data_IF_366082366385
#
_entry.id   IF_366082366385
#
_cell.length_a   1.000
_cell.length_b   1.000
_cell.length_c   1.000
_cell.angle_alpha   90.00
_cell.angle_beta   90.00
_cell.angle_gamma   90.00
#
_symmetry.space_group_name_H-M   'P 1'
#
loop_
_entity.id
_entity.type
_entity.pdbx_description
1 polymer ?
#
# COMPACT_ATOMS: atom_id res chain seq x y z
N UNK A 1 -29.56 50.45 -19.83
CA UNK A 1 -30.12 49.52 -19.89
C UNK A 1 -28.81 48.53 -20.04
N UNK A 2 -27.83 48.68 -20.64
CA UNK A 2 -26.84 47.64 -21.37
C UNK A 2 -25.75 47.20 -19.87
N UNK A 3 -25.71 48.01 -18.82
CA UNK A 3 -25.37 47.39 -17.68
C UNK A 3 -26.25 46.20 -16.96
N UNK A 4 -27.80 46.78 -16.94
CA UNK A 4 -28.40 45.48 -16.38
C UNK A 4 -28.34 44.46 -16.79
N UNK A 5 -28.55 44.40 -18.29
CA UNK A 5 -28.24 43.56 -19.43
C UNK A 5 -27.45 42.84 -19.52
N UNK A 6 -26.61 43.29 -19.25
CA UNK A 6 -24.43 42.07 -18.93
C UNK A 6 -24.82 41.53 -17.59
N UNK A 7 -25.45 42.10 -16.66
CA UNK A 7 -25.68 41.57 -15.27
C UNK A 7 -26.45 40.04 -15.29
N UNK A 8 -27.46 40.87 -16.10
CA UNK A 8 -28.16 39.39 -16.12
C UNK A 8 -28.34 38.17 -17.33
N UNK A 9 -27.77 38.63 -17.96
CA UNK A 9 -27.86 37.47 -19.22
C UNK A 9 -26.06 37.05 -19.38
N UNK A 10 -24.93 37.45 -18.58
CA UNK A 10 -23.80 37.49 -18.58
C UNK A 10 -23.31 37.04 -17.34
N UNK A 11 -23.66 37.85 -16.39
CA UNK A 11 -22.49 37.50 -14.94
C UNK A 11 -23.23 36.52 -13.82
N UNK A 12 -24.95 36.56 -14.13
CA UNK A 12 -25.34 35.79 -12.87
C UNK A 12 -25.57 33.76 -14.11
N UNK A 13 -25.47 33.78 -14.87
CA UNK A 13 -24.92 32.33 -15.62
C UNK A 13 -23.12 32.20 -15.10
N UNK A 14 -22.92 33.19 -15.12
CA UNK A 14 -21.02 32.70 -15.02
C UNK A 14 -20.93 32.55 -13.62
N UNK A 15 -21.87 33.15 -12.52
CA UNK A 15 -22.27 33.67 -10.98
C UNK A 15 -22.15 31.78 -10.88
N UNK A 16 -23.12 31.40 -11.37
CA UNK A 16 -23.81 29.91 -10.66
C UNK A 16 -22.74 28.91 -11.37
N UNK A 17 -22.41 29.34 -12.76
CA UNK A 17 -21.36 27.74 -13.05
C UNK A 17 -19.67 28.18 -11.99
N UNK A 18 -19.88 29.43 -11.64
CA UNK A 18 -18.16 29.24 -11.01
C UNK A 18 -18.48 28.97 -9.20
N UNK A 19 -19.61 29.17 -8.76
CA UNK A 19 -20.13 29.05 -6.93
C UNK A 19 -20.57 27.05 -7.53
N UNK A 20 -21.05 26.52 -8.33
CA UNK A 20 -21.33 25.17 -8.50
C UNK A 20 -19.83 24.08 -8.00
N UNK A 21 -18.59 24.97 -8.37
CA UNK A 21 -17.58 24.29 -8.17
C UNK A 21 -17.24 24.55 -6.62
N UNK A 22 -18.00 24.89 -5.68
CA UNK A 22 -17.43 24.64 -4.47
C UNK A 22 -17.03 23.50 -3.99
N UNK A 23 -18.41 22.31 -4.27
CA UNK A 23 -18.48 21.33 -3.50
C UNK A 23 -17.71 20.69 -4.20
N UNK A 24 -16.54 20.79 -5.26
CA UNK A 24 -15.62 20.31 -5.76
C UNK A 24 -14.26 20.84 -5.22
N UNK A 25 -13.95 21.77 -4.89
CA UNK A 25 -13.05 22.08 -4.18
C UNK A 25 -12.73 21.72 -2.61
N UNK A 26 -13.93 21.92 -2.22
CA UNK A 26 -14.53 21.77 -0.67
C UNK A 26 -13.69 19.50 -0.48
N UNK A 27 -14.42 18.78 -1.76
CA UNK A 27 -13.88 17.32 -1.89
C UNK A 27 -12.33 17.44 -1.43
N UNK A 28 -11.81 18.35 -2.57
CA UNK A 28 -10.15 18.75 -3.19
C UNK A 28 -9.66 19.09 -1.80
N UNK A 29 -9.93 19.89 -1.16
CA UNK A 29 -9.68 20.08 0.11
C UNK A 29 -9.48 19.04 1.19
N UNK A 30 -10.49 18.24 1.28
CA UNK A 30 -10.02 17.14 1.99
C UNK A 30 -9.50 15.93 1.92
N UNK A 31 -9.19 15.95 0.45
CA UNK A 31 -8.45 14.80 0.11
C UNK A 31 -6.61 15.58 0.18
N UNK A 32 -6.64 16.54 0.33
CA UNK A 32 -5.05 17.31 0.56
C UNK A 32 -5.03 17.30 1.88
N UNK A 33 -5.61 17.34 2.65
CA UNK A 33 -5.87 17.49 3.95
C UNK A 33 -5.60 15.74 4.61
N UNK A 34 -6.18 15.27 3.98
CA UNK A 34 -5.79 13.81 4.31
C UNK A 34 -4.55 13.11 3.85
N UNK A 35 -4.26 13.61 2.61
CA UNK A 35 -2.22 13.26 2.23
C UNK A 35 -1.42 14.23 2.89
N UNK A 36 -2.06 15.23 3.80
CA UNK A 36 -0.91 15.70 5.08
C UNK A 36 -1.10 14.92 6.23
N UNK A 37 -2.15 14.79 6.36
CA UNK A 37 -2.08 14.10 7.81
C UNK A 37 -1.96 12.80 7.96
N UNK A 38 -1.68 11.72 6.76
CA UNK A 38 -1.55 10.64 6.70
C UNK A 38 -0.11 10.28 6.38
N UNK A 39 0.56 11.54 6.61
CA UNK A 39 2.68 11.66 6.01
C UNK A 39 2.30 10.96 4.67
N UNK A 40 1.38 10.86 3.58
CA UNK A 40 1.58 9.93 2.50
C UNK A 40 3.13 10.29 1.94
N UNK A 41 3.73 11.52 1.33
CA UNK A 41 4.93 11.97 1.18
C UNK A 41 6.19 11.34 1.63
N UNK A 42 5.95 11.21 2.88
CA UNK A 42 6.95 10.77 3.23
C UNK A 42 7.21 9.22 3.63
N UNK A 43 6.30 8.64 3.69
CA UNK A 43 5.83 7.26 3.93
C UNK A 43 6.72 6.48 3.02
N UNK A 44 6.23 7.23 1.57
CA UNK A 44 6.10 6.80 -0.10
C UNK A 44 7.90 6.89 0.01
N UNK A 45 8.28 8.25 0.51
CA UNK A 45 9.61 8.41 0.42
C UNK A 45 10.48 7.39 1.03
N UNK A 46 10.13 6.68 2.27
CA UNK A 46 10.65 5.78 3.21
C UNK A 46 10.38 4.11 2.34
N UNK A 47 9.47 4.18 1.47
CA UNK A 47 9.17 3.01 0.98
C UNK A 47 10.09 2.72 -0.49
N UNK A 48 10.41 3.87 -1.05
CA UNK A 48 11.12 4.03 -1.76
C UNK A 48 12.64 3.25 -1.95
N UNK A 49 13.08 4.24 -0.51
CA UNK A 49 14.29 4.06 -0.06
C UNK A 49 14.61 2.86 0.65
N UNK A 50 13.45 2.45 1.00
CA UNK A 50 13.85 0.30 1.54
C UNK A 50 13.80 -0.29 0.30
N UNK A 51 13.37 -0.28 -0.77
CA UNK A 51 13.10 -0.72 -1.44
C UNK A 51 14.48 -2.20 -2.18
N UNK A 52 15.37 -1.46 -2.21
CA UNK A 52 17.09 -1.51 -2.34
C UNK A 52 17.20 -2.98 -1.44
N UNK A 53 16.88 -2.53 -0.07
CA UNK A 53 17.22 -3.69 1.13
C UNK A 53 16.30 -4.71 1.43
N UNK A 54 14.91 -4.03 0.83
CA UNK A 54 13.79 -5.53 0.30
C UNK A 54 14.55 -6.63 -0.57
N UNK A 55 14.91 -6.01 -1.79
CA UNK A 55 15.54 -6.72 -2.84
C UNK A 55 16.76 -7.98 -2.32
N UNK A 56 17.39 -6.65 -1.27
CA UNK A 56 18.64 -8.10 -1.33
C UNK A 56 18.33 -8.77 -0.19
N UNK A 57 17.45 -8.57 0.40
CA UNK A 57 16.83 -9.78 1.28
C UNK A 57 15.92 -10.43 0.81
N UNK A 58 15.24 -10.32 0.06
CA UNK A 58 14.34 -11.27 -1.08
C UNK A 58 15.37 -12.07 -2.20
N UNK A 59 16.18 -11.58 -2.79
CA UNK A 59 17.44 -12.94 -2.73
C UNK A 59 18.12 -13.53 -1.75
N UNK A 60 18.30 -13.36 -0.78
CA UNK A 60 18.63 -13.95 0.02
C UNK A 60 17.79 -14.92 0.65
N UNK A 61 16.63 -14.75 0.00
CA UNK A 61 15.60 -15.48 1.05
C UNK A 61 15.63 -16.31 -0.32
N UNK A 62 15.54 -16.23 -1.56
CA UNK A 62 15.01 -17.41 -2.74
C UNK A 62 16.51 -17.98 -3.22
N UNK A 63 17.66 -17.71 -2.14
CA UNK A 63 18.45 -18.69 -2.34
C UNK A 63 18.84 -19.62 -0.97
N UNK A 64 18.06 -19.02 0.38
CA UNK A 64 17.96 -20.18 1.17
C UNK A 64 16.48 -21.18 0.84
N UNK A 65 15.50 -20.49 -0.04
CA UNK A 65 14.54 -21.29 -0.14
C UNK A 65 14.76 -22.32 -1.20
N UNK A 66 15.59 -22.21 -1.85
CA UNK A 66 16.28 -22.97 -3.24
C UNK A 66 17.01 -24.34 -2.57
N UNK A 67 17.83 -23.71 -1.09
CA UNK A 67 18.96 -24.64 -0.78
C UNK A 67 17.79 -26.17 0.40
N UNK A 68 16.71 -25.38 0.37
CA UNK A 68 15.74 -25.82 1.52
C UNK A 68 14.81 -26.67 0.82
N UNK A 69 14.07 -26.45 -0.19
CA UNK A 69 13.80 -27.07 -1.39
C UNK A 69 14.55 -28.47 -2.01
N UNK A 70 15.60 -28.13 -2.64
CA UNK A 70 16.85 -28.90 -2.63
C UNK A 70 17.32 -30.20 -1.05
N UNK A 71 16.99 -29.41 -0.25
CA UNK A 71 16.84 -30.66 1.30
C UNK A 71 15.63 -31.56 1.18
N UNK A 72 14.17 -30.46 0.62
CA UNK A 72 13.01 -30.99 0.81
C UNK A 72 13.07 -32.85 0.29
N UNK A 73 13.79 -33.35 -0.43
CA UNK A 73 13.44 -34.49 -1.42
C UNK A 73 14.20 -35.45 0.07
N UNK A 74 15.19 -34.98 0.82
CA UNK A 74 16.03 -35.85 2.31
C UNK A 74 14.76 -35.67 3.17
N UNK A 75 13.97 -34.65 3.19
CA UNK A 75 12.76 -34.21 4.51
C UNK A 75 11.74 -35.20 4.45
N UNK A 76 11.51 -35.26 3.25
CA UNK A 76 9.89 -36.55 2.85
C UNK A 76 10.40 -37.69 2.41
N UNK A 77 11.77 -38.17 2.48
CA UNK A 77 12.12 -39.41 2.49
C UNK A 77 12.79 -39.93 4.15
N UNK A 78 12.77 -38.79 4.65
CA UNK A 78 13.07 -39.19 6.30
C UNK A 78 11.76 -39.26 7.15
N UNK A 79 10.65 -38.09 6.56
CA UNK A 79 9.44 -38.46 7.08
C UNK A 79 8.37 -39.84 6.69
N UNK A 80 8.83 -40.05 5.21
CA UNK A 80 8.51 -41.36 4.67
C UNK A 80 8.63 -42.89 5.55
N UNK A 81 10.31 -42.64 6.11
CA UNK A 81 10.89 -43.60 6.54
C UNK A 81 10.89 -43.94 8.03
N UNK A 82 10.24 -42.47 8.79
CA UNK A 82 10.00 -42.87 10.62
C UNK A 82 8.68 -43.11 10.84
N UNK A 83 7.83 -42.57 9.84
CA UNK A 83 6.91 -43.05 9.49
C UNK A 83 5.81 -44.35 9.03
N UNK A 84 7.32 -45.20 8.49
CA UNK A 84 6.70 -46.13 7.63
C UNK A 84 6.61 -47.61 8.88
N UNK A 85 5.60 -48.41 8.43
CA UNK A 85 4.51 -49.58 9.07
C UNK A 85 6.19 -50.29 9.94
N UNK A 86 7.47 -50.45 8.93
CA UNK A 86 8.45 -51.06 9.40
C UNK A 86 9.14 -50.61 10.59
N UNK A 87 8.88 -49.11 10.46
CA UNK A 87 9.79 -48.40 11.47
C UNK A 87 9.06 -48.36 13.01
N UNK A 88 7.47 -47.97 12.62
CA UNK A 88 7.04 -48.22 13.71
C UNK A 88 6.48 -49.31 15.02
N UNK A 89 6.76 -50.74 13.59
CA UNK A 89 6.51 -52.18 14.43
C UNK A 89 7.91 -52.18 14.85
N UNK A 90 8.96 -52.27 14.10
CA UNK A 90 10.26 -51.91 14.82
C UNK A 90 10.68 -51.32 16.33
N UNK A 91 10.27 -49.74 16.64
CA UNK A 91 10.13 -48.96 17.46
C UNK A 91 8.97 -49.66 18.37
N UNK A 92 8.06 -50.10 18.74
CA UNK A 92 6.89 -51.17 19.28
C UNK A 92 7.84 -52.52 19.64
N UNK A 93 8.53 -52.95 18.81
CA UNK A 93 8.94 -54.14 19.49
C UNK A 93 10.48 -54.06 20.45
N UNK A 94 11.23 -52.93 19.98
CA UNK A 94 11.81 -52.13 21.02
C UNK A 94 11.27 -51.81 22.46
N UNK A 95 10.48 -51.19 22.21
CA UNK A 95 9.74 -51.48 23.65
C UNK A 95 9.38 -51.99 24.76
N UNK A 96 8.98 -53.36 24.10
CA UNK A 96 8.81 -54.53 24.66
C UNK A 96 10.03 -55.36 24.69
N UNK A 97 10.82 -54.86 24.15
CA UNK A 97 12.25 -55.11 24.53
C UNK A 97 12.59 -55.15 25.55
N UNK A 98 12.41 -53.49 25.86
CA UNK A 98 12.93 -52.90 27.51
C UNK A 98 12.10 -53.25 28.25
N UNK A 99 10.53 -53.61 28.68
CA UNK A 99 9.67 -53.60 28.73
C UNK A 99 9.84 -54.95 29.89
N UNK A 100 10.10 -55.93 29.25
CA UNK A 100 10.99 -57.55 29.69
C UNK A 100 11.96 -57.33 29.95
N UNK A 101 12.41 -57.80 31.35
CA UNK A 101 13.10 -57.44 32.15
C UNK A 101 14.66 -58.91 32.03
N UNK A 102 14.04 -59.54 31.11
CA UNK A 102 15.00 -61.05 30.78
C UNK A 102 16.37 -60.44 30.09
N UNK A 103 16.57 -61.07 29.05
CA UNK A 103 18.39 -60.82 28.34
C UNK A 103 18.58 -59.55 28.02
N UNK A 104 17.95 -58.90 28.50
CA UNK A 104 18.44 -57.30 28.03
C UNK A 104 19.13 -56.70 29.14
N UNK A 105 18.40 -56.90 30.40
CA UNK A 105 18.91 -56.46 31.64
C UNK A 105 20.14 -56.90 32.21
N UNK A 106 20.03 -58.50 31.39
CA UNK A 106 21.26 -59.25 31.99
C UNK A 106 22.66 -58.90 31.22
N UNK A 107 22.32 -58.71 30.07
CA UNK A 107 23.48 -58.08 28.92
C UNK A 107 23.32 -56.54 29.34
N UNK A 108 22.61 -55.63 30.24
CA UNK A 108 22.99 -54.36 30.38
C UNK A 108 22.48 -53.72 29.41
N UNK A 109 21.81 -53.66 28.68
CA UNK A 109 21.53 -53.00 27.36
C UNK A 109 19.98 -52.31 27.89
N UNK A 110 19.77 -52.07 28.70
CA UNK A 110 18.21 -51.55 29.17
C UNK A 110 17.87 -49.96 28.79
N UNK A 111 19.60 -49.34 29.53
CA UNK A 111 19.53 -47.63 29.40
C UNK A 111 19.98 -47.72 27.60
N UNK A 112 20.78 -48.12 27.28
CA UNK A 112 21.21 -47.96 25.52
C UNK A 112 19.79 -48.16 24.71
N UNK A 113 19.15 -49.23 25.46
CA UNK A 113 17.78 -49.54 24.29
C UNK A 113 16.36 -48.35 24.66
N UNK A 114 16.53 -47.65 25.64
CA UNK A 114 15.52 -46.52 26.16
C UNK A 114 16.12 -45.27 25.29
N UNK A 115 17.73 -44.90 25.36
CA UNK A 115 17.69 -44.09 24.69
C UNK A 115 17.73 -44.06 23.11
N UNK A 116 17.86 -45.16 22.50
CA UNK A 116 17.57 -45.32 21.28
C UNK A 116 16.65 -45.37 20.92
N UNK A 117 15.24 -46.14 21.46
CA UNK A 117 13.90 -45.86 21.80
C UNK A 117 13.39 -44.25 21.79
N UNK A 118 14.09 -43.42 22.67
CA UNK A 118 13.90 -42.09 22.39
C UNK A 118 14.70 -41.54 21.96
N UNK A 119 15.78 -41.93 21.33
CA UNK A 119 16.07 -41.23 19.90
C UNK A 119 15.23 -41.08 18.26
N UNK A 120 14.30 -42.36 17.94
CA UNK A 120 13.97 -43.09 17.18
C UNK A 120 12.39 -42.19 17.39
N UNK A 121 12.03 -41.86 18.23
CA UNK A 121 10.43 -40.81 18.59
C UNK A 121 11.01 -39.47 18.60
N UNK A 122 11.81 -38.61 19.04
CA UNK A 122 12.57 -37.82 18.68
C UNK A 122 12.95 -37.34 16.78
N UNK A 123 13.30 -38.42 16.30
CA UNK A 123 13.76 -38.38 14.88
C UNK A 123 11.80 -38.52 14.16
N UNK A 124 10.94 -38.93 14.41
CA UNK A 124 9.58 -39.19 14.16
C UNK A 124 9.22 -37.79 14.40
N UNK A 125 9.02 -36.78 15.44
CA UNK A 125 8.80 -36.09 15.41
C UNK A 125 9.02 -34.43 14.87
N UNK A 126 10.75 -34.58 14.65
CA UNK A 126 11.35 -34.15 14.14
C UNK A 126 11.44 -33.80 12.76
N UNK A 127 11.23 -34.83 12.20
CA UNK A 127 10.48 -35.48 10.29
C UNK A 127 9.36 -34.78 10.37
N UNK A 128 8.32 -34.46 11.40
CA UNK A 128 6.97 -34.06 10.65
C UNK A 128 6.91 -32.93 10.96
N UNK A 129 8.16 -32.34 11.88
CA UNK A 129 8.02 -30.76 12.15
C UNK A 129 8.65 -30.01 10.50
N UNK A 130 9.66 -31.10 9.97
CA UNK A 130 10.60 -30.52 9.23
C UNK A 130 9.58 -30.47 8.14
N UNK A 131 8.46 -31.76 7.45
CA UNK A 131 7.58 -31.54 6.91
C UNK A 131 6.49 -30.19 6.62
N UNK A 132 6.44 -29.82 8.24
CA UNK A 132 5.24 -28.73 8.60
C UNK A 132 5.76 -27.50 8.29
N UNK A 133 7.16 -27.50 8.05
CA UNK A 133 8.00 -26.41 8.07
C UNK A 133 8.78 -26.28 6.41
N UNK A 134 8.55 -27.64 5.65
CA UNK A 134 8.57 -26.92 4.12
C UNK A 134 7.30 -26.80 3.53
N UNK A 135 5.89 -27.45 3.74
CA UNK A 135 4.60 -27.04 3.50
C UNK A 135 4.13 -25.43 4.05
N UNK A 136 4.69 -24.80 5.03
CA UNK A 136 4.58 -23.61 5.59
C UNK A 136 5.43 -22.56 4.43
N UNK A 137 7.12 -23.24 3.97
CA UNK A 137 8.07 -22.44 2.71
C UNK A 137 6.95 -22.72 1.54
N UNK A 138 6.66 -23.65 0.99
CA UNK A 138 6.07 -23.54 -0.35
C UNK A 138 4.79 -22.65 -0.58
N UNK A 139 4.27 -22.30 0.40
CA UNK A 139 2.96 -20.77 0.27
C UNK A 139 3.45 -19.36 0.30
N UNK A 140 5.27 -19.70 0.47
CA UNK A 140 6.13 -18.25 0.38
C UNK A 140 7.00 -18.18 -0.96
N UNK A 141 6.42 -18.54 -1.86
CA UNK A 141 7.09 -18.79 -3.17
C UNK A 141 7.94 -17.25 -3.54
N UNK A 142 9.37 -17.35 -3.63
CA UNK A 142 9.95 -16.33 -3.92
C UNK A 142 9.52 -15.74 -5.45
N UNK A 143 9.09 -16.19 -5.87
CA UNK A 143 9.17 -15.50 -7.56
C UNK A 143 7.84 -14.53 -7.77
N UNK A 144 7.12 -15.00 -6.48
CA UNK A 144 6.12 -14.22 -6.35
C UNK A 144 6.28 -12.81 -5.78
N UNK A 145 7.01 -12.96 -4.92
CA UNK A 145 7.46 -11.87 -3.63
C UNK A 145 8.01 -11.02 -4.59
N UNK A 146 9.35 -11.49 -6.06
CA UNK A 146 10.06 -10.81 -6.77
C UNK A 146 9.10 -9.83 -7.76
N UNK A 147 8.18 -10.40 -8.05
CA UNK A 147 6.75 -10.02 -9.32
C UNK A 147 5.96 -8.64 -8.23
N UNK A 148 6.03 -8.99 -7.04
CA UNK A 148 5.48 -7.83 -6.16
C UNK A 148 6.69 -6.51 -5.98
N UNK A 149 7.74 -7.07 -5.77
CA UNK A 149 8.71 -5.71 -5.55
C UNK A 149 9.11 -4.98 -7.01
N UNK A 150 9.26 -6.19 -8.21
CA UNK A 150 9.02 -5.35 -9.21
C UNK A 150 8.04 -4.51 -9.90
N UNK A 151 6.73 -4.46 -9.41
CA UNK A 151 6.01 -3.83 -9.45
C UNK A 151 6.00 -2.41 -9.06
N UNK A 152 5.99 -2.61 -7.40
CA UNK A 152 6.30 -1.07 -6.27
C UNK A 152 7.37 -0.70 -6.87
N UNK A 153 8.57 -1.32 -6.91
CA UNK A 153 9.60 -0.30 -8.05
C UNK A 153 9.46 0.41 -9.37
N UNK A 154 8.43 -0.25 -10.23
CA UNK A 154 8.33 0.30 -11.29
C UNK A 154 7.38 1.76 -11.10
N UNK A 155 6.43 1.55 -9.80
CA UNK A 155 5.27 2.58 -9.78
C UNK A 155 6.56 3.79 -8.94
N UNK A 156 7.54 3.69 -8.04
CA UNK A 156 8.57 4.36 -7.77
C UNK A 156 9.53 4.87 -9.18
N UNK A 157 9.36 4.62 -10.15
CA UNK A 157 10.17 4.70 -11.44
C UNK A 157 9.12 5.71 -11.94
N UNK A 158 8.37 5.53 -12.05
CA UNK A 158 7.35 6.38 -12.69
C UNK A 158 7.26 7.75 -11.93
N UNK A 159 6.79 7.01 -10.65
CA UNK A 159 6.51 8.34 -10.10
C UNK A 159 7.55 8.60 -8.78
N UNK A 160 8.26 9.03 -8.72
CA UNK A 160 9.63 9.35 -8.08
C UNK A 160 8.50 9.98 -6.34
N UNK A 161 9.35 9.90 -4.89
CA UNK A 161 8.90 10.68 -4.02
C UNK A 161 8.66 11.92 -4.47
N UNK A 162 9.87 12.63 -5.52
CA UNK A 162 10.22 14.15 -5.29
C UNK A 162 9.02 14.16 -6.56
N UNK A 163 8.73 13.96 -7.67
CA UNK A 163 7.45 14.18 -8.31
C UNK A 163 6.16 14.41 -7.69
N UNK A 164 6.25 13.12 -7.11
CA UNK A 164 5.19 12.78 -6.27
C UNK A 164 4.55 14.34 -5.08
N UNK A 165 5.78 14.64 -4.52
CA UNK A 165 6.06 15.75 -3.75
C UNK A 165 5.37 17.66 -4.38
N UNK A 166 6.32 17.36 -5.42
CA UNK A 166 5.74 18.30 -7.28
C UNK A 166 3.96 18.35 -7.35
N UNK A 167 4.04 17.32 -7.43
CA UNK A 167 2.22 17.31 -7.98
C UNK A 167 1.83 17.73 -6.74
N UNK A 168 1.97 17.05 -5.70
CA UNK A 168 0.91 17.74 -4.37
C UNK A 168 0.90 18.87 -3.95
N UNK A 169 2.06 19.77 -4.17
CA UNK A 169 2.27 21.04 -3.96
C UNK A 169 1.96 21.72 -5.29
N UNK A 170 1.86 21.56 -6.34
CA UNK A 170 0.93 22.49 -7.54
C UNK A 170 -0.49 21.69 -6.81
N UNK A 171 -0.99 21.12 -6.73
CA UNK A 171 -2.45 20.54 -6.72
C UNK A 171 -2.95 21.59 -5.49
N UNK A 172 -2.33 21.74 -4.41
CA UNK A 172 -2.69 22.78 -3.27
C UNK A 172 -2.30 24.38 -3.79
N UNK A 173 -1.22 24.75 -4.70
CA UNK A 173 -1.64 25.99 -5.33
C UNK A 173 -2.65 26.31 -6.05
N UNK A 174 -3.04 25.30 -6.90
CA UNK A 174 -4.02 25.13 -7.63
C UNK A 174 -5.20 25.46 -6.60
N UNK A 175 -5.66 24.59 -5.94
CA UNK A 175 -6.85 25.14 -5.15
C UNK A 175 -6.74 26.14 -4.22
N UNK A 176 -5.57 26.67 -3.69
CA UNK A 176 -5.25 28.20 -3.00
C UNK A 176 -5.49 28.87 -4.13
N UNK A 177 -5.53 29.03 -5.35
CA UNK A 177 -5.83 29.86 -6.76
C UNK A 177 -7.49 29.92 -6.86
N UNK A 178 -7.84 28.73 -7.22
CA UNK A 178 -9.48 28.62 -7.18
C UNK A 178 -9.89 29.29 -6.49
N UNK A 179 -9.98 28.85 -4.94
CA UNK A 179 -10.50 29.55 -3.92
C UNK A 179 -10.53 30.90 -3.63
N UNK A 180 -9.36 31.70 -3.95
CA UNK A 180 -9.16 32.81 -4.46
C UNK A 180 -10.44 33.33 -5.61
N UNK A 181 -10.13 33.12 -6.69
CA UNK A 181 -11.04 33.08 -7.23
C UNK A 181 -12.59 33.12 -7.22
N UNK A 182 -12.86 32.00 -6.52
CA UNK A 182 -14.49 31.93 -6.07
C UNK A 182 -14.56 32.94 -5.35
N UNK A 183 -13.78 33.34 -4.04
CA UNK A 183 -14.42 34.49 -2.92
C UNK A 183 -14.40 35.45 -3.87
N UNK A 184 -13.28 36.20 -4.76
CA UNK A 184 -13.48 37.71 -5.28
C UNK A 184 -15.18 36.98 -5.89
N UNK A 185 -15.36 36.31 -6.65
CA UNK A 185 -16.61 36.01 -7.40
C UNK A 185 -18.08 36.32 -6.01
N UNK A 186 -17.89 35.27 -5.46
CA UNK A 186 -18.68 35.54 -4.04
C UNK A 186 -18.74 36.73 -3.18
N UNK A 187 -18.07 37.63 -3.32
CA UNK A 187 -17.74 38.88 -3.14
C UNK A 187 -18.87 39.99 -3.52
N UNK A 188 -19.18 39.36 -4.84
CA UNK A 188 -19.69 40.23 -6.00
C UNK A 188 -21.03 39.44 -6.48
N UNK A 189 -21.75 39.15 -5.76
CA UNK A 189 -22.81 38.65 -6.06
C UNK A 189 -23.62 39.42 -7.00
N UNK A 190 -25.01 38.37 -7.99
CA UNK A 190 -25.16 39.35 -8.83
C UNK A 190 -26.41 40.20 -8.40
N UNK A 191 -27.21 40.30 -7.06
CA UNK A 191 -28.00 41.27 -6.35
C UNK A 191 -27.45 42.59 -6.62
N UNK A 192 -25.85 42.34 -6.01
CA UNK A 192 -24.76 43.51 -5.34
C UNK A 192 -24.97 43.99 -6.75
N UNK A 193 -24.59 43.51 -8.14
CA UNK A 193 -23.87 44.39 -8.76
C UNK A 193 -25.01 45.06 -9.60
N UNK A 194 -26.69 44.53 -9.21
CA UNK A 194 -28.15 44.61 -10.00
C UNK A 194 -28.58 45.96 -9.19
N UNK A 195 -28.38 46.04 -8.03
CA UNK A 195 -28.49 47.45 -7.19
C UNK A 195 -27.27 48.23 -7.69
N UNK A 196 -26.20 48.04 -7.77
CA UNK A 196 -25.34 49.41 -8.92
C UNK A 196 -25.90 49.32 -9.96
N UNK A 197 -26.02 49.13 -10.59
CA UNK A 197 -26.70 49.06 -12.05
C UNK A 197 -28.07 49.95 -11.95
N UNK A 198 -28.94 49.69 -11.04
CA UNK A 198 -29.95 50.18 -10.66
C UNK A 198 -29.95 51.48 -10.25
N UNK A 199 -28.95 51.78 -9.53
CA UNK A 199 -28.72 53.14 -8.48
C UNK A 199 -27.79 53.98 -8.53
N UNK A 200 -26.83 54.04 -9.98
CA UNK A 200 -26.05 54.61 -10.66
C UNK A 200 -26.74 54.84 -12.01
N UNK A 201 -26.70 56.13 -12.67
CA UNK A 201 -27.29 55.71 -13.65
C UNK A 201 -25.66 56.87 -14.29
N UNK A 202 -25.05 56.26 -15.05
CA UNK A 202 -23.72 56.70 -15.68
C UNK A 202 -22.51 56.26 -14.82
N UNK A 203 -21.62 55.73 -16.12
CA UNK A 203 -20.49 55.75 -16.03
C UNK A 203 -19.70 54.22 -15.18
N UNK A 204 -20.38 54.39 -13.58
CA UNK A 204 -19.34 53.53 -12.50
C UNK A 204 -19.53 52.13 -12.84
N UNK A 205 -20.69 51.69 -13.09
CA UNK A 205 -20.90 50.41 -13.31
C UNK A 205 -20.47 49.77 -15.20
N UNK A 206 -19.80 50.84 -15.58
CA UNK A 206 -19.47 50.43 -16.85
C UNK A 206 -17.74 50.19 -16.54
N UNK A 207 -17.59 51.13 -15.80
CA UNK A 207 -15.87 50.93 -15.77
C UNK A 207 -15.88 49.41 -15.16
N UNK A 208 -16.29 48.93 -13.85
CA UNK A 208 -16.07 48.08 -13.40
C UNK A 208 -15.91 46.36 -14.15
N UNK A 209 -17.11 46.56 -15.24
CA UNK A 209 -18.10 45.73 -16.10
C UNK A 209 -16.78 45.55 -17.59
N UNK A 210 -15.83 46.73 -17.54
CA UNK A 210 -15.27 46.84 -18.84
C UNK A 210 -14.03 46.10 -17.96
N UNK A 211 -13.49 46.45 -16.48
CA UNK A 211 -12.60 46.13 -15.92
C UNK A 211 -12.65 44.23 -16.13
N UNK A 212 -13.67 44.17 -15.63
CA UNK A 212 -13.44 42.97 -15.52
C UNK A 212 -13.59 41.69 -16.87
N UNK A 213 -14.25 42.94 -17.78
CA UNK A 213 -14.22 42.08 -19.25
C UNK A 213 -12.42 42.20 -20.10
N UNK A 214 -11.62 43.59 -19.74
CA UNK A 214 -10.50 43.39 -20.10
C UNK A 214 -9.61 42.15 -18.80
N UNK A 215 -9.66 42.13 -17.69
CA UNK A 215 -9.11 41.46 -17.19
C UNK A 215 -9.32 39.70 -17.81
N UNK A 216 -10.33 39.43 -18.29
CA UNK A 216 -10.59 38.28 -18.98
C UNK A 216 -9.58 37.95 -20.51
N UNK A 217 -9.56 39.18 -21.03
CA UNK A 217 -9.02 39.33 -22.44
C UNK A 217 -7.42 39.10 -22.51
N UNK A 218 -6.79 39.35 -21.10
CA UNK A 218 -5.55 39.59 -20.84
C UNK A 218 -4.97 38.22 -20.38
N UNK A 219 -5.53 37.19 -20.13
CA UNK A 219 -5.55 36.05 -20.04
C UNK A 219 -6.06 34.77 -20.89
N UNK A 220 -6.14 35.58 -22.60
CA UNK A 220 -5.99 34.70 -22.95
C UNK A 220 -4.92 34.82 -24.10
N UNK A 221 -3.72 35.11 -23.65
CA UNK A 221 -2.68 35.01 -24.40
C UNK A 221 -1.74 34.77 -23.87
#
# INVERSE_FOLDING_TARGET
MTAYYAVEEWYKPLYGNITAYNEMLQKYRELLQLVNESNLVDAYARLAAGLPELRDVLETYAKLYNEINNTGSLVVKLYNLTHSRGFNETLIELEKLVRRPGLVSVLGLSEPLEKLIEALRQAQELSLKAVMVMEAFEKLDPARLVSYLDAVEKIVQVLPPGKLASRIAEAEKALAKAERVIGKVESLPPSRLEAVALTTAGAGAILLLAGLVAARRSHCF
#
